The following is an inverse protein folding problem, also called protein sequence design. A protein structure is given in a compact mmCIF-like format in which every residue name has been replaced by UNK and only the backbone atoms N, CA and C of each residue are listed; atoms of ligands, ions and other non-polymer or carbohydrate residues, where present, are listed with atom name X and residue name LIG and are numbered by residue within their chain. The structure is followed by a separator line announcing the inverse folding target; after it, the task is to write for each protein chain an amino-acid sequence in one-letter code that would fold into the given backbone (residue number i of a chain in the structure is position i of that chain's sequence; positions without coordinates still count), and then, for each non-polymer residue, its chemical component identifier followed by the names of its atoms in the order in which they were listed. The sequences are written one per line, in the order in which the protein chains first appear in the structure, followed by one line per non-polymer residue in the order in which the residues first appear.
data_IF_092024276179
#
_entry.id   IF_092024276179
#
_cell.length_a   1.000
_cell.length_b   1.000
_cell.length_c   1.000
_cell.angle_alpha   90.00
_cell.angle_beta   90.00
_cell.angle_gamma   90.00
#
_symmetry.space_group_name_H-M   'P 1'
#
loop_
_entity.id
_entity.type
_entity.pdbx_description
1 polymer ?
#
# COMPACT_ATOMS: atom_id res chain seq x y z
N UNK A 1 18.40 -4.95 12.90
CA UNK A 1 18.48 -6.51 13.24
C UNK A 1 18.74 -7.24 11.87
N UNK A 2 19.36 -8.40 12.31
CA UNK A 2 20.25 -9.14 11.55
C UNK A 2 19.10 -10.99 11.69
N UNK A 3 19.23 -10.86 10.12
CA UNK A 3 18.75 -12.77 10.49
C UNK A 3 19.32 -13.52 9.09
N UNK A 4 20.61 -14.03 9.53
CA UNK A 4 21.44 -14.71 8.73
C UNK A 4 20.99 -15.53 7.88
N UNK A 5 21.18 -15.76 6.24
CA UNK A 5 20.62 -16.98 5.28
C UNK A 5 21.27 -18.04 6.19
N UNK A 6 21.00 -19.21 6.24
CA UNK A 6 21.19 -20.27 6.68
C UNK A 6 22.26 -21.41 5.54
N UNK A 7 21.49 -20.86 4.01
CA UNK A 7 22.01 -21.19 2.57
C UNK A 7 22.80 -20.40 2.12
N UNK A 8 23.55 -19.58 2.33
CA UNK A 8 24.79 -18.67 1.90
C UNK A 8 26.37 -18.68 2.67
N UNK A 9 27.15 -18.82 1.68
CA UNK A 9 28.63 -19.31 2.60
C UNK A 9 28.45 -18.38 3.28
N UNK A 10 28.21 -16.97 4.14
CA UNK A 10 28.62 -15.97 4.71
C UNK A 10 27.35 -15.20 5.17
N UNK A 11 26.32 -16.45 5.37
CA UNK A 11 24.84 -15.50 5.91
C UNK A 11 24.12 -14.26 5.12
N UNK A 12 24.68 -14.01 4.19
CA UNK A 12 24.40 -12.75 3.37
C UNK A 12 23.43 -12.84 2.64
N UNK A 13 22.30 -11.75 2.91
CA UNK A 13 20.80 -12.14 1.95
C UNK A 13 21.00 -10.95 0.73
N UNK A 14 20.68 -10.91 -0.53
CA UNK A 14 19.94 -9.66 -1.57
C UNK A 14 19.36 -8.44 -1.10
N UNK A 15 19.63 -7.46 -0.98
CA UNK A 15 18.66 -6.35 -0.71
C UNK A 15 18.72 -4.88 -2.05
N UNK A 16 19.05 -5.20 -3.14
CA UNK A 16 18.92 -4.61 -3.87
C UNK A 16 17.80 -4.15 -4.35
N UNK A 17 17.03 -4.84 -4.14
CA UNK A 17 15.09 -4.30 -4.76
C UNK A 17 14.81 -4.05 -3.47
N UNK A 18 15.35 -4.55 -2.00
CA UNK A 18 15.06 -4.08 -0.89
C UNK A 18 14.49 -2.75 -0.65
N UNK A 19 15.28 -1.37 -1.38
CA UNK A 19 14.92 0.19 -1.58
C UNK A 19 13.73 0.02 -2.03
N UNK A 20 13.37 -0.62 -2.79
CA UNK A 20 11.65 -0.40 -3.57
C UNK A 20 10.54 -0.94 -2.49
N UNK A 21 10.90 -1.57 -1.71
CA UNK A 21 9.64 -2.16 -0.84
C UNK A 21 9.06 -1.09 0.09
N UNK A 22 9.23 0.16 0.21
CA UNK A 22 8.89 1.17 0.80
C UNK A 22 7.77 2.20 0.65
N UNK A 23 7.69 1.90 -0.93
CA UNK A 23 6.64 2.36 -2.19
C UNK A 23 5.56 1.99 -1.72
N UNK A 24 5.26 0.59 -1.68
CA UNK A 24 4.25 0.28 -0.95
C UNK A 24 3.55 1.05 0.77
N UNK A 25 5.01 1.06 1.52
CA UNK A 25 4.36 1.84 2.40
C UNK A 25 3.57 3.08 2.39
N UNK A 26 4.69 4.05 1.09
CA UNK A 26 3.75 5.30 1.03
C UNK A 26 2.30 5.29 0.55
N UNK A 27 1.84 4.06 -0.50
CA UNK A 27 0.17 3.92 -0.92
C UNK A 27 -0.48 3.32 0.03
N UNK A 28 0.29 2.80 1.02
CA UNK A 28 -0.63 2.38 2.20
C UNK A 28 -1.09 3.21 3.18
N UNK A 29 0.18 4.17 4.04
CA UNK A 29 -0.19 4.92 4.27
C UNK A 29 -1.44 6.13 3.53
N UNK A 30 -1.40 6.30 2.08
CA UNK A 30 -2.33 7.41 2.06
C UNK A 30 -3.59 6.31 1.85
N UNK A 31 -4.08 5.06 1.36
CA UNK A 31 -5.12 4.41 1.89
C UNK A 31 -5.69 4.25 2.87
N UNK A 32 -4.84 4.42 3.91
CA UNK A 32 -4.97 4.54 5.68
C UNK A 32 -5.72 6.12 6.04
N UNK A 33 -5.29 6.74 5.80
CA UNK A 33 -5.47 8.38 5.75
C UNK A 33 -6.80 8.98 5.31
N UNK A 34 -6.82 7.91 3.76
CA UNK A 34 -8.60 8.40 3.03
C UNK A 34 -9.59 7.11 3.73
N UNK A 35 -9.26 6.42 4.60
CA UNK A 35 -10.21 5.25 5.27
C UNK A 35 -11.48 5.57 5.40
N UNK A 36 -11.36 6.92 6.87
CA UNK A 36 -12.47 7.56 6.95
C UNK A 36 -13.72 8.20 6.21
N UNK A 37 -12.90 8.45 5.05
CA UNK A 37 -13.76 9.55 3.69
C UNK A 37 -14.42 8.39 2.96
N UNK A 38 -14.17 7.09 3.09
CA UNK A 38 -15.03 6.31 2.43
C UNK A 38 -14.42 5.69 0.79
N UNK A 39 -12.98 6.10 1.05
CA UNK A 39 -12.07 6.01 -0.39
C UNK A 39 -11.06 4.50 -0.29
N UNK A 40 -11.48 4.20 -1.29
CA UNK A 40 -10.40 3.19 -2.12
C UNK A 40 -9.49 3.58 -3.18
N UNK A 41 -7.82 3.67 -2.79
CA UNK A 41 -7.16 4.35 -3.43
C UNK A 41 -6.42 2.69 -4.79
N UNK A 42 -7.10 2.52 -5.77
CA UNK A 42 -6.85 1.79 -6.29
C UNK A 42 -5.74 1.55 -7.43
N UNK A 43 -5.01 3.13 -7.27
CA UNK A 43 -4.16 3.20 -8.56
C UNK A 43 -3.08 3.28 -7.60
N UNK A 44 -1.54 2.50 -8.32
CA UNK A 44 -0.19 2.36 -8.30
C UNK A 44 0.59 3.68 -8.24
N UNK A 45 0.03 4.72 -8.47
CA UNK A 45 0.74 6.55 -8.27
C UNK A 45 -0.18 6.89 -7.51
N UNK A 46 0.09 7.42 -6.51
CA UNK A 46 -0.32 8.89 -5.86
C UNK A 46 -0.38 9.85 -6.31
N UNK A 47 -1.28 10.21 -7.79
CA UNK A 47 -1.17 11.37 -8.25
C UNK A 47 -1.63 12.59 -6.92
N UNK A 48 -1.52 13.96 -6.78
CA UNK A 48 -2.15 14.58 -6.27
C UNK A 48 -3.83 15.01 -6.94
N UNK A 49 -4.05 15.16 -8.35
CA UNK A 49 -5.34 14.86 -9.39
C UNK A 49 -6.00 13.87 -8.81
N UNK A 50 -5.51 12.62 -8.71
CA UNK A 50 -6.23 11.61 -8.65
C UNK A 50 -7.02 11.21 -7.77
N UNK A 51 -6.09 11.83 -6.17
CA UNK A 51 -6.88 11.62 -4.82
C UNK A 51 -7.44 12.86 -4.80
N UNK A 52 -7.12 13.94 -5.10
CA UNK A 52 -8.41 14.63 -5.24
C UNK A 52 -10.10 14.37 -5.72
N UNK A 53 -9.68 13.64 -6.96
CA UNK A 53 -10.99 13.36 -7.93
C UNK A 53 -11.80 11.87 -6.98
N UNK A 54 -10.97 11.05 -6.35
CA UNK A 54 -11.24 10.35 -5.43
C UNK A 54 -12.38 10.70 -4.39
N UNK A 55 -11.65 11.70 -3.60
CA UNK A 55 -12.11 12.29 -2.38
C UNK A 55 -13.34 12.90 -2.51
N UNK A 56 -13.34 13.90 -3.91
CA UNK A 56 -14.64 13.89 -4.70
C UNK A 56 -16.23 13.59 -4.82
N UNK A 57 -15.47 11.48 -5.15
CA UNK A 57 -16.45 10.65 -5.36
C UNK A 57 -16.19 9.20 -4.53
N UNK A 58 -16.65 9.45 -3.41
CA UNK A 58 -15.65 7.82 -2.54
C UNK A 58 -16.60 6.86 -3.55
N UNK A 59 -15.80 6.14 -3.12
CA UNK A 59 -16.05 4.75 -3.74
C UNK A 59 -16.13 3.29 -3.24
N UNK A 60 -15.87 3.33 -2.15
CA UNK A 60 -15.95 1.89 -1.18
C UNK A 60 -16.88 1.24 -1.61
N UNK A 61 -18.34 1.44 -1.93
CA UNK A 61 -19.05 0.65 -1.70
C UNK A 61 -19.13 0.09 -3.29
N UNK A 62 -18.34 0.32 -4.26
CA UNK A 62 -17.98 -0.25 -5.41
C UNK A 62 -17.44 -1.87 -5.18
N UNK A 63 -15.97 -1.76 -3.86
CA UNK A 63 -15.06 -2.45 -3.58
C UNK A 63 -15.14 -3.83 -2.76
N UNK A 64 -16.30 -3.31 -1.89
CA UNK A 64 -16.97 -3.77 -0.51
C UNK A 64 -18.19 -3.77 -0.70
N UNK A 65 -18.27 -5.35 -0.46
CA UNK A 65 -20.22 -5.47 0.05
C UNK A 65 -20.25 -6.28 1.35
N UNK A 66 -20.88 -5.67 2.33
CA UNK A 66 -20.74 -6.16 3.70
C UNK A 66 -22.41 -6.85 3.90
N UNK A 67 -22.32 -7.95 4.16
CA UNK A 67 -23.50 -8.64 4.71
C UNK A 67 -23.97 -8.55 6.11
N UNK A 68 -24.45 -8.26 6.78
CA UNK A 68 -24.51 -8.58 8.21
C UNK A 68 -25.49 -10.19 8.33
N UNK A 69 -25.08 -10.69 9.38
CA UNK A 69 -25.07 -12.03 10.00
C UNK A 69 -26.25 -11.93 10.33
#
# INVERSE_FOLDING_TARGET
IETPSPFSYNGAKGCGEGGGAPLHTVSAAVQDALFAEGVIVNQSHNSPSILLEAMRKPNRVEFVEVSSR
#
